data_IF_419526180411
#
_entry.id   IF_419526180411
#
_cell.length_a   1.000
_cell.length_b   1.000
_cell.length_c   1.000
_cell.angle_alpha   90.00
_cell.angle_beta   90.00
_cell.angle_gamma   90.00
#
_symmetry.space_group_name_H-M   'P 1'
#
loop_
_entity.id
_entity.type
_entity.pdbx_description
1 polymer ?
#
# COMPACT_ATOMS: atom_id res chain seq x y z
N UNK A 1 1.95 25.57 -65.94
CA UNK A 1 0.33 25.28 -65.30
C UNK A 1 0.84 24.99 -63.95
N UNK A 2 1.05 25.45 -63.10
CA UNK A 2 0.97 24.35 -61.55
C UNK A 2 2.66 24.44 -60.98
N UNK A 3 2.82 25.34 -60.35
CA UNK A 3 2.99 25.67 -58.74
C UNK A 3 2.89 24.38 -58.01
N UNK A 4 3.55 24.78 -57.03
CA UNK A 4 3.75 24.76 -55.38
C UNK A 4 5.14 23.49 -55.47
N UNK A 5 5.98 24.17 -55.19
CA UNK A 5 7.29 23.47 -53.80
C UNK A 5 7.82 24.73 -53.08
N UNK A 6 6.71 25.31 -51.87
CA UNK A 6 7.24 26.07 -51.29
C UNK A 6 7.35 25.49 -49.72
N UNK A 7 8.08 25.93 -48.87
CA UNK A 7 8.04 26.04 -47.29
C UNK A 7 8.86 24.72 -46.64
N UNK A 8 10.68 24.43 -47.17
CA UNK A 8 10.96 23.43 -46.04
C UNK A 8 10.88 24.60 -44.69
N UNK A 9 10.26 24.64 -43.71
CA UNK A 9 9.97 25.31 -42.97
C UNK A 9 9.28 24.73 -41.93
N UNK A 10 10.57 24.63 -40.54
CA UNK A 10 9.97 24.18 -39.00
C UNK A 10 8.78 23.31 -38.64
N UNK A 11 9.62 22.17 -38.45
CA UNK A 11 8.29 21.16 -37.39
C UNK A 11 9.32 20.14 -36.46
N UNK A 12 10.12 21.02 -35.83
CA UNK A 12 10.73 20.14 -34.45
C UNK A 12 11.30 21.00 -33.17
N UNK A 13 9.34 21.23 -32.87
CA UNK A 13 9.01 21.88 -31.81
C UNK A 13 7.85 21.47 -31.20
N UNK A 14 7.62 19.97 -30.48
CA UNK A 14 6.40 19.77 -30.00
C UNK A 14 6.68 18.19 -29.29
N UNK A 15 6.60 18.57 -28.18
CA UNK A 15 6.78 17.36 -26.94
C UNK A 15 7.60 18.10 -25.58
N UNK A 16 7.58 19.01 -25.56
CA UNK A 16 7.75 19.54 -23.66
C UNK A 16 6.53 19.92 -23.04
N UNK A 17 5.72 19.29 -23.14
CA UNK A 17 4.41 19.97 -22.03
C UNK A 17 4.14 18.76 -21.16
N UNK A 18 4.01 19.05 -19.95
CA UNK A 18 3.29 17.67 -18.85
C UNK A 18 4.10 16.66 -18.40
N UNK A 19 5.20 17.06 -17.80
CA UNK A 19 5.83 16.21 -16.57
C UNK A 19 4.85 16.63 -15.40
N UNK A 20 3.46 16.50 -15.54
CA UNK A 20 3.08 16.34 -14.09
C UNK A 20 3.74 15.77 -13.26
N UNK A 21 4.79 16.06 -12.06
CA UNK A 21 5.42 15.45 -11.51
C UNK A 21 4.53 14.94 -10.35
N UNK A 22 5.39 13.74 -9.21
CA UNK A 22 4.39 13.18 -8.40
C UNK A 22 4.71 14.55 -7.03
N UNK A 23 3.79 14.77 -6.29
CA UNK A 23 3.48 15.54 -5.61
C UNK A 23 5.19 15.66 -4.29
N UNK A 24 5.32 16.81 -4.15
CA UNK A 24 6.54 17.04 -3.40
C UNK A 24 6.43 18.12 -2.49
N UNK A 25 7.01 18.21 -0.94
CA UNK A 25 7.13 19.22 -0.13
C UNK A 25 5.61 19.89 0.54
N UNK A 26 4.60 18.63 -0.06
CA UNK A 26 3.49 18.76 0.94
C UNK A 26 2.88 18.68 2.34
N UNK A 27 4.05 18.32 3.20
CA UNK A 27 4.18 18.07 4.37
C UNK A 27 4.51 19.30 5.58
N UNK A 28 4.57 20.38 4.41
CA UNK A 28 4.77 21.67 5.17
C UNK A 28 3.25 21.80 5.93
N UNK A 29 3.26 22.31 7.63
CA UNK A 29 2.18 22.89 8.02
C UNK A 29 1.57 24.12 7.31
N UNK A 30 0.60 24.28 7.04
CA UNK A 30 -0.20 24.85 7.01
C UNK A 30 -0.50 26.23 8.29
N UNK A 31 -0.84 25.71 9.16
CA UNK A 31 -1.28 25.91 10.58
C UNK A 31 -3.18 26.41 10.42
N UNK A 32 -3.66 26.27 9.09
CA UNK A 32 -4.63 26.67 8.91
C UNK A 32 -5.77 25.63 8.64
N UNK A 33 -7.23 25.56 9.42
CA UNK A 33 -8.17 24.94 9.00
C UNK A 33 -9.48 25.59 8.54
N UNK A 34 -9.77 25.74 6.97
CA UNK A 34 -10.85 26.10 6.67
C UNK A 34 -12.07 26.50 6.93
N UNK A 35 -12.92 27.03 7.03
CA UNK A 35 -13.94 26.78 6.95
C UNK A 35 -14.79 26.02 6.59
N UNK A 36 -15.73 25.01 6.72
CA UNK A 36 -16.32 23.43 5.67
C UNK A 36 -15.43 22.50 5.80
N UNK A 37 -14.31 22.46 6.43
CA UNK A 37 -13.30 21.66 5.86
C UNK A 37 -13.35 20.05 6.84
N UNK A 38 -13.03 19.35 6.54
CA UNK A 38 -12.50 18.78 8.10
C UNK A 38 -11.27 18.10 8.09
N UNK A 39 -10.84 17.70 9.34
CA UNK A 39 -9.46 17.45 9.69
C UNK A 39 -9.40 15.77 9.97
N UNK A 40 -8.33 14.81 9.68
CA UNK A 40 -7.53 13.89 9.98
C UNK A 40 -6.93 13.51 10.76
N UNK A 41 -6.47 13.53 11.96
CA UNK A 41 -5.76 13.32 12.79
C UNK A 41 -4.93 11.74 12.81
N UNK A 42 -3.73 11.85 11.72
CA UNK A 42 -3.19 10.38 11.88
C UNK A 42 -1.89 10.05 12.61
N UNK A 43 -1.86 9.19 13.69
CA UNK A 43 -0.61 8.48 14.29
C UNK A 43 0.33 7.61 13.05
N UNK A 44 1.25 8.26 13.00
CA UNK A 44 2.42 7.20 12.12
C UNK A 44 3.40 6.78 12.88
N UNK A 45 4.02 5.55 12.74
CA UNK A 45 5.11 4.86 12.74
C UNK A 45 5.87 4.70 12.01
N UNK A 46 7.16 4.58 11.86
CA UNK A 46 7.99 4.22 10.91
C UNK A 46 9.33 3.20 11.00
N UNK A 47 9.73 2.76 9.91
CA UNK A 47 11.08 2.49 9.69
C UNK A 47 11.69 3.11 8.52
N UNK A 48 11.61 4.22 8.07
CA UNK A 48 11.73 5.55 7.08
C UNK A 48 12.84 5.92 7.57
N UNK A 49 14.01 6.52 7.53
CA UNK A 49 15.14 7.05 7.71
C UNK A 49 14.10 8.64 7.45
N UNK A 50 14.32 10.33 8.71
CA UNK A 50 13.78 10.96 8.95
C UNK A 50 14.86 11.85 7.75
N UNK A 51 14.11 12.36 7.07
CA UNK A 51 14.97 13.50 6.04
C UNK A 51 14.64 15.00 6.59
N UNK A 52 15.86 15.34 7.60
CA UNK A 52 15.62 17.08 7.96
C UNK A 52 15.75 17.79 6.72
N UNK A 53 16.45 17.40 5.57
CA UNK A 53 16.75 18.67 4.55
C UNK A 53 15.42 18.76 4.06
N UNK A 54 14.26 17.93 4.24
CA UNK A 54 13.19 18.36 3.25
C UNK A 54 11.87 18.03 3.95
N UNK A 55 11.59 19.32 5.11
CA UNK A 55 10.81 19.19 5.79
C UNK A 55 9.35 18.60 5.81
N UNK A 56 8.92 18.89 4.31
CA UNK A 56 7.64 18.67 3.46
C UNK A 56 7.56 17.11 3.15
N UNK A 57 8.77 16.77 3.03
CA UNK A 57 8.93 15.17 2.79
C UNK A 57 8.76 14.22 4.53
N UNK A 58 9.65 14.67 5.84
CA UNK A 58 9.90 14.66 6.59
C UNK A 58 10.42 12.91 6.77
N UNK A 59 10.19 12.15 5.83
CA UNK A 59 10.99 10.41 5.77
C UNK A 59 11.03 10.63 4.65
N UNK A 60 12.32 9.86 4.51
CA UNK A 60 13.01 9.42 2.90
C UNK A 60 12.07 8.36 2.77
N UNK A 61 12.54 7.86 1.33
CA UNK A 61 12.63 6.59 0.95
C UNK A 61 13.51 4.99 1.37
N UNK A 62 14.19 5.82 2.29
CA UNK A 62 15.77 5.01 2.75
C UNK A 62 15.71 4.69 3.93
N UNK A 63 16.08 3.17 4.40
CA UNK A 63 16.13 2.38 5.95
C UNK A 63 16.43 3.41 6.92
N UNK A 64 15.70 3.75 7.87
CA UNK A 64 15.89 4.04 9.05
C UNK A 64 17.06 3.61 10.32
N UNK A 65 17.48 4.03 11.16
CA UNK A 65 18.66 3.42 11.83
C UNK A 65 17.31 2.98 12.84
N UNK A 66 16.56 3.41 13.43
CA UNK A 66 15.35 3.62 14.32
C UNK A 66 14.04 3.58 14.14
N UNK A 67 12.85 3.31 14.36
CA UNK A 67 11.41 2.80 14.50
C UNK A 67 11.37 4.24 15.22
N UNK A 68 10.80 5.06 13.89
CA UNK A 68 10.15 6.54 14.69
C UNK A 68 8.83 6.71 14.53
N UNK A 69 8.14 7.80 15.01
CA UNK A 69 7.05 7.77 15.24
C UNK A 69 6.55 9.84 14.90
N UNK A 70 5.54 9.66 13.84
CA UNK A 70 4.96 11.35 13.70
C UNK A 70 3.29 11.42 13.70
N UNK A 71 3.12 12.39 14.40
CA UNK A 71 1.52 13.11 14.27
C UNK A 71 1.52 14.32 12.97
N UNK A 72 0.23 13.52 12.79
CA UNK A 72 -0.19 14.33 11.61
C UNK A 72 -1.50 14.36 11.37
N UNK A 73 -2.07 16.16 11.30
CA UNK A 73 -3.20 16.62 11.07
C UNK A 73 -3.14 16.94 9.19
N UNK A 74 -4.52 16.30 8.84
CA UNK A 74 -4.59 16.56 7.14
C UNK A 74 -6.45 17.29 7.11
N UNK A 75 -6.11 18.21 6.55
CA UNK A 75 -6.98 18.81 6.49
C UNK A 75 -7.99 18.54 5.14
N UNK A 76 -9.02 17.89 4.57
CA UNK A 76 -9.74 17.51 3.81
C UNK A 76 -10.47 18.09 3.52
N UNK A 77 -11.25 18.65 2.33
CA UNK A 77 -12.00 19.75 1.54
C UNK A 77 -13.43 19.24 1.77
N UNK A 78 -14.36 20.22 1.57
CA UNK A 78 -15.78 19.44 1.65
C UNK A 78 -15.96 18.93 0.19
N UNK A 79 -16.88 17.64 0.74
CA UNK A 79 -17.65 16.31 -0.42
C UNK A 79 -17.87 17.45 -1.77
N UNK A 80 -18.93 18.72 -1.55
CA UNK A 80 -19.83 19.38 -3.07
C UNK A 80 -18.17 19.97 -3.51
N UNK A 81 -16.75 19.76 -2.73
CA UNK A 81 -15.61 20.61 -3.86
C UNK A 81 -14.52 19.59 -4.68
N UNK A 82 -14.86 18.19 -3.82
CA UNK A 82 -14.04 17.33 -3.73
C UNK A 82 -14.65 16.02 -4.56
N UNK A 83 -13.89 15.38 -5.34
CA UNK A 83 -14.09 13.87 -5.66
C UNK A 83 -13.39 13.04 -4.39
N UNK A 84 -14.65 12.03 -3.86
CA UNK A 84 -14.73 11.06 -3.15
C UNK A 84 -13.90 10.06 -3.90
N UNK A 85 -12.90 9.42 -3.13
CA UNK A 85 -11.69 8.83 -3.38
C UNK A 85 -10.51 8.94 -3.93
N UNK A 86 -10.54 10.25 -4.24
CA UNK A 86 -9.46 10.93 -4.96
C UNK A 86 -8.77 11.92 -4.26
N UNK A 87 -7.41 11.87 -3.53
CA UNK A 87 -6.57 13.01 -3.35
C UNK A 87 -6.17 14.36 -3.87
N UNK A 88 -7.12 15.06 -3.78
CA UNK A 88 -6.68 16.25 -4.41
C UNK A 88 -5.58 16.87 -4.09
N UNK A 89 -4.33 16.50 -4.30
CA UNK A 89 -3.17 17.02 -4.11
C UNK A 89 -2.89 18.56 -4.20
N UNK A 90 -2.33 19.54 -3.20
CA UNK A 90 -1.89 20.85 -3.53
C UNK A 90 -1.27 20.71 -4.95
N UNK A 91 -1.44 22.05 -5.84
CA UNK A 91 -0.64 22.31 -6.98
C UNK A 91 0.81 23.49 -7.10
N UNK A 92 0.59 24.21 -6.16
CA UNK A 92 1.30 25.56 -5.42
C UNK A 92 1.76 25.37 -4.08
N UNK A 93 2.91 26.11 -4.00
CA UNK A 93 3.48 26.05 -2.73
C UNK A 93 1.88 26.92 -1.60
N UNK A 94 1.32 27.35 -2.14
CA UNK A 94 0.53 28.01 -1.00
C UNK A 94 -0.81 27.46 -1.78
N UNK A 95 -1.41 26.24 -1.16
CA UNK A 95 -2.35 25.10 -1.07
C UNK A 95 -3.58 25.83 -0.49
N UNK A 96 -4.76 25.62 -1.48
CA UNK A 96 -6.22 26.27 -1.11
C UNK A 96 -6.64 24.64 -0.16
N UNK A 97 -7.07 24.73 1.21
CA UNK A 97 -7.83 23.72 1.88
C UNK A 97 -9.32 23.75 1.58
N UNK A 98 -9.80 24.41 1.01
CA UNK A 98 -11.30 24.28 0.47
C UNK A 98 -11.52 23.41 -0.78
N UNK A 99 -9.98 23.40 -1.53
CA UNK A 99 -10.39 22.46 -2.69
C UNK A 99 -8.91 21.35 -3.02
N UNK A 100 -8.08 21.27 -1.43
CA UNK A 100 -7.03 21.07 -1.95
C UNK A 100 -6.74 19.94 -0.98
N UNK A 101 -6.14 18.78 -0.09
CA UNK A 101 -5.56 17.94 0.83
C UNK A 101 -4.67 19.36 1.28
N UNK A 102 -4.39 19.58 2.51
CA UNK A 102 -3.60 20.02 3.01
C UNK A 102 -2.95 19.81 4.29
N UNK A 103 -1.53 19.86 4.23
CA UNK A 103 -1.04 19.59 6.23
C UNK A 103 -1.05 20.59 7.55
N UNK A 104 -2.29 21.05 8.27
CA UNK A 104 -2.59 21.53 9.54
C UNK A 104 -1.27 21.72 10.13
N UNK A 105 -0.83 20.53 10.80
CA UNK A 105 0.03 20.18 11.96
C UNK A 105 0.55 18.53 10.67
N UNK A 106 2.20 18.47 11.28
CA UNK A 106 2.97 17.22 11.22
C UNK A 106 4.37 17.59 12.21
N UNK A 107 4.48 16.90 12.94
CA UNK A 107 5.11 16.61 13.87
C UNK A 107 6.06 15.33 14.51
N UNK A 108 7.77 15.18 14.15
CA UNK A 108 8.09 13.66 14.52
C UNK A 108 8.41 13.89 16.20
N UNK A 109 7.62 12.64 16.60
CA UNK A 109 7.56 12.59 17.91
C UNK A 109 8.50 11.47 19.24
N UNK A 110 8.84 11.94 20.25
CA UNK A 110 9.65 10.70 20.56
C UNK A 110 8.05 9.52 20.74
N UNK A 111 8.53 7.96 21.50
CA UNK A 111 7.95 7.29 21.53
C UNK A 111 6.60 7.43 22.85
N UNK A 112 7.49 8.27 23.88
CA UNK A 112 6.26 8.61 24.89
C UNK A 112 5.48 9.10 24.33
N UNK A 113 5.80 10.07 23.69
CA UNK A 113 5.08 11.07 23.12
C UNK A 113 3.82 10.83 22.27
N UNK A 114 4.45 9.86 21.33
CA UNK A 114 3.45 8.96 20.72
C UNK A 114 2.36 8.69 21.24
N UNK A 115 2.71 8.03 22.25
CA UNK A 115 1.82 7.11 23.06
C UNK A 115 1.15 8.01 24.20
N UNK A 116 1.77 8.54 24.82
CA UNK A 116 0.73 10.17 25.20
C UNK A 116 -0.64 10.67 24.22
N UNK A 117 -0.27 10.93 22.91
CA UNK A 117 -1.08 11.27 22.18
C UNK A 117 -2.22 10.17 21.62
N UNK A 118 -1.71 9.43 21.03
CA UNK A 118 -2.60 8.08 20.64
C UNK A 118 -3.52 7.73 22.04
N UNK A 119 -3.06 7.77 23.36
CA UNK A 119 -3.76 7.06 24.12
C UNK A 119 -4.79 8.35 24.29
N UNK A 120 -5.06 9.86 24.15
CA UNK A 120 -5.31 10.88 24.20
C UNK A 120 -6.62 10.13 23.04
N UNK A 121 -6.48 10.30 21.89
CA UNK A 121 -7.36 9.79 21.18
C UNK A 121 -8.20 8.76 21.29
N UNK A 122 -7.65 7.60 21.90
CA UNK A 122 -8.22 6.34 21.93
C UNK A 122 -9.28 6.02 22.84
N UNK A 123 -9.20 6.93 23.91
CA UNK A 123 -10.02 6.68 25.19
C UNK A 123 -11.65 8.03 24.80
N UNK A 124 -11.22 8.12 23.73
CA UNK A 124 -12.41 9.11 23.58
C UNK A 124 -13.30 8.40 22.29
N UNK A 125 -12.60 7.52 21.34
CA UNK A 125 -13.05 6.97 20.25
C UNK A 125 -14.23 5.61 20.83
N UNK A 126 -15.08 5.75 19.46
CA UNK A 126 -16.13 4.71 20.00
C UNK A 126 -15.16 3.68 19.63
N UNK A 127 -16.07 2.39 20.64
CA UNK A 127 -15.14 0.96 21.36
C UNK A 127 -13.70 1.14 21.25
N UNK A 128 -12.91 1.93 21.51
CA UNK A 128 -11.66 2.44 21.43
C UNK A 128 -10.91 1.85 20.08
N UNK A 129 -11.52 2.06 19.43
CA UNK A 129 -11.09 1.17 17.77
C UNK A 129 -10.01 1.91 17.10
N UNK A 130 -9.00 1.14 17.21
CA UNK A 130 -7.58 1.79 16.09
C UNK A 130 -7.81 0.67 14.39
N UNK A 131 -7.72 1.59 13.75
CA UNK A 131 -7.15 1.31 12.26
C UNK A 131 -5.92 1.73 11.93
N UNK A 132 -5.77 0.54 11.63
CA UNK A 132 -3.90 0.05 11.34
C UNK A 132 -4.03 0.07 9.70
N UNK A 133 -3.06 1.23 9.23
CA UNK A 133 -2.83 0.87 7.48
C UNK A 133 -1.36 1.12 7.20
N UNK A 134 -1.06 0.20 5.93
CA UNK A 134 0.03 -0.64 5.73
C UNK A 134 -0.24 -0.11 3.92
N UNK A 135 0.68 0.88 3.34
CA UNK A 135 0.89 0.88 1.88
C UNK A 135 1.55 0.26 1.22
N UNK A 136 1.27 0.26 0.02
CA UNK A 136 2.13 -0.86 -0.74
C UNK A 136 3.30 -0.08 -1.71
N UNK A 137 3.70 -0.77 -2.91
CA UNK A 137 4.79 -0.43 -3.21
C UNK A 137 4.72 0.99 -4.00
N UNK A 138 5.73 1.39 -4.35
CA UNK A 138 6.31 3.02 -4.99
C UNK A 138 5.38 3.78 -4.39
N UNK A 139 5.41 4.47 -3.03
CA UNK A 139 4.16 5.02 -2.18
C UNK A 139 5.55 5.68 -1.55
N UNK A 140 5.56 6.96 -1.78
CA UNK A 140 6.50 7.98 -0.78
C UNK A 140 6.05 8.05 0.40
N UNK A 141 6.27 8.42 1.13
CA UNK A 141 5.98 8.63 2.83
C UNK A 141 4.46 9.82 2.75
N UNK A 142 4.34 11.19 2.15
CA UNK A 142 3.42 12.47 1.94
C UNK A 142 2.29 11.22 1.47
N UNK A 143 2.54 10.31 0.46
CA UNK A 143 1.42 9.72 -0.21
C UNK A 143 1.13 8.45 0.44
N UNK A 144 1.49 8.40 1.30
CA UNK A 144 0.72 7.12 2.34
C UNK A 144 0.38 8.07 3.21
N UNK A 145 0.49 8.89 3.43
CA UNK A 145 -0.14 9.91 4.48
C UNK A 145 -1.56 10.56 3.92
N UNK A 146 -1.27 11.25 3.28
CA UNK A 146 -2.68 11.91 2.37
C UNK A 146 -3.28 10.57 1.90
N UNK A 147 -2.94 9.77 1.09
CA UNK A 147 -4.02 8.02 1.05
C UNK A 147 -4.64 7.97 2.30
N UNK A 148 -4.24 7.27 3.17
CA UNK A 148 -4.76 6.98 4.68
C UNK A 148 -5.61 8.16 4.97
N UNK A 149 -5.58 9.23 5.08
CA UNK A 149 -6.76 10.66 5.26
C UNK A 149 -7.60 10.52 4.93
N UNK A 150 -7.28 10.03 2.97
CA UNK A 150 -8.85 10.28 2.60
C UNK A 150 -9.34 9.00 2.87
N UNK A 151 -8.74 7.66 3.06
CA UNK A 151 -9.65 7.01 2.93
C UNK A 151 -10.09 6.45 4.54
N UNK A 152 -9.62 7.02 5.62
CA UNK A 152 -9.97 7.25 6.86
C UNK A 152 -11.29 7.88 6.99
N UNK A 153 -11.56 9.49 6.17
CA UNK A 153 -12.45 10.45 6.11
C UNK A 153 -13.37 9.89 5.16
N UNK A 154 -13.67 9.23 3.59
CA UNK A 154 -14.29 9.10 3.19
C UNK A 154 -15.05 7.62 3.52
N UNK A 155 -14.50 6.77 4.81
CA UNK A 155 -14.86 5.35 5.53
C UNK A 155 -16.18 5.93 6.22
N UNK A 156 -16.27 7.00 7.00
CA UNK A 156 -16.75 7.37 7.76
C UNK A 156 -16.38 6.38 9.60
N UNK A 157 -15.55 6.21 9.42
CA UNK A 157 -14.92 5.34 10.33
C UNK A 157 -14.68 6.25 11.67
N UNK A 158 -15.36 5.68 12.95
CA UNK A 158 -14.73 6.46 14.21
C UNK A 158 -14.05 5.55 14.80
N UNK A 159 -12.23 5.67 14.78
CA UNK A 159 -11.72 5.07 14.50
C UNK A 159 -10.50 5.97 14.86
N UNK A 160 -9.36 5.62 15.42
CA UNK A 160 -7.86 6.14 15.66
C UNK A 160 -7.29 5.37 14.42
N UNK A 161 -6.95 6.58 13.44
CA UNK A 161 -6.09 6.18 12.06
C UNK A 161 -4.69 5.78 12.54
N UNK A 162 -3.76 5.18 12.38
CA UNK A 162 -2.35 4.62 12.66
C UNK A 162 -1.77 3.97 11.23
N UNK A 163 -1.09 4.98 10.54
CA UNK A 163 -0.16 4.30 9.46
C UNK A 163 1.23 3.72 10.17
N UNK A 164 1.02 2.69 9.29
CA UNK A 164 2.68 2.13 9.39
C UNK A 164 3.15 2.06 7.69
N UNK A 165 4.46 3.13 7.82
CA UNK A 165 4.85 3.50 6.81
C UNK A 165 6.70 2.55 6.85
N UNK A 166 6.47 1.66 5.52
CA UNK A 166 7.75 1.89 5.70
C UNK A 166 8.91 2.09 4.51
N UNK A 167 10.01 1.67 4.15
CA UNK A 167 11.03 2.52 2.98
C UNK A 167 11.05 1.80 1.78
N UNK A 168 10.04 2.76 1.35
CA UNK A 168 9.57 2.40 -0.54
C UNK A 168 10.20 3.79 -1.04
N UNK A 169 10.99 3.90 -1.66
CA UNK A 169 11.56 4.60 -2.77
C UNK A 169 10.67 5.44 -3.86
N UNK A 170 9.40 5.10 -3.87
CA UNK A 170 8.29 5.98 -4.59
C UNK A 170 8.90 5.88 -6.04
N UNK A 171 9.58 4.92 -6.38
CA UNK A 171 10.01 4.75 -7.53
C UNK A 171 9.56 3.11 -8.23
N UNK A 172 9.24 3.24 -9.63
CA UNK A 172 9.00 1.33 -10.14
C UNK A 172 9.88 0.87 -10.24
N UNK A 173 11.38 1.32 -11.04
CA UNK A 173 12.81 0.72 -10.77
C UNK A 173 13.22 0.15 -9.48
N UNK A 174 12.58 0.60 -8.77
CA UNK A 174 13.56 0.16 -7.06
C UNK A 174 12.81 -1.18 -6.32
N UNK A 175 11.86 -1.61 -7.60
CA UNK A 175 10.82 -2.86 -6.87
C UNK A 175 12.09 -3.99 -6.03
N UNK A 176 13.15 -3.96 -6.37
CA UNK A 176 14.29 -5.20 -5.43
C UNK A 176 14.16 -4.38 -4.14
N UNK A 177 14.46 -3.53 -4.26
CA UNK A 177 14.73 -2.40 -3.22
C UNK A 177 13.78 -2.59 -2.17
N UNK A 178 12.61 -2.18 -2.44
CA UNK A 178 11.27 -1.92 -1.99
C UNK A 178 10.88 -3.21 -1.28
N UNK A 179 10.77 -4.21 -2.18
CA UNK A 179 10.97 -5.60 -1.52
C UNK A 179 11.55 -6.04 -0.10
N UNK A 180 12.73 -5.72 -0.44
CA UNK A 180 13.78 -6.17 0.74
C UNK A 180 13.48 -5.15 1.95
N UNK A 181 12.89 -3.65 1.62
CA UNK A 181 12.82 -2.82 3.07
C UNK A 181 11.53 -2.98 3.51
N UNK A 182 10.71 -3.61 2.69
CA UNK A 182 9.25 -4.22 3.60
C UNK A 182 9.61 -5.49 3.83
N UNK A 183 10.14 -6.65 4.15
CA UNK A 183 11.07 -7.62 4.68
C UNK A 183 11.52 -6.68 6.06
N UNK A 184 12.82 -6.01 5.69
CA UNK A 184 13.31 -5.48 6.89
C UNK A 184 12.39 -4.91 7.82
N UNK A 185 11.06 -4.39 7.81
CA UNK A 185 10.32 -3.31 8.63
C UNK A 185 8.95 -4.31 9.29
N UNK A 186 9.30 -5.62 8.76
CA UNK A 186 8.30 -6.64 9.54
C UNK A 186 8.07 -6.67 10.98
N UNK A 187 9.56 -6.47 11.59
CA UNK A 187 9.80 -6.62 12.87
C UNK A 187 9.13 -5.62 13.77
N UNK A 188 9.43 -4.03 13.27
CA UNK A 188 9.24 -2.84 13.71
C UNK A 188 7.29 -2.87 13.41
N UNK A 189 6.66 -3.73 12.69
CA UNK A 189 5.21 -3.83 12.23
C UNK A 189 4.54 -4.47 13.31
N UNK A 190 5.37 -6.20 13.56
CA UNK A 190 4.93 -6.54 15.03
C UNK A 190 4.91 -6.15 16.19
N UNK A 191 6.30 -5.14 16.43
CA UNK A 191 6.07 -4.45 17.80
C UNK A 191 5.17 -3.75 17.88
N UNK A 192 4.78 -2.82 16.48
CA UNK A 192 3.56 -1.81 16.63
C UNK A 192 2.60 -2.78 17.04
N UNK A 193 2.22 -3.85 16.40
CA UNK A 193 0.54 -5.07 16.90
C UNK A 193 0.90 -5.23 18.34
N UNK A 194 1.86 -5.76 18.79
CA UNK A 194 2.33 -6.23 20.53
C UNK A 194 1.92 -5.05 20.79
N UNK A 195 2.64 -3.91 21.03
CA UNK A 195 2.08 -2.42 21.55
C UNK A 195 0.69 -2.18 21.58
N UNK A 196 -0.25 -1.93 20.25
CA UNK A 196 -1.32 -1.63 20.17
C UNK A 196 -2.17 -2.98 21.21
N UNK A 197 -1.82 -4.24 20.92
CA UNK A 197 -2.50 -5.57 21.59
C UNK A 197 -1.98 -5.44 23.13
N UNK A 198 -1.92 -4.96 23.77
CA UNK A 198 -1.00 -5.06 25.43
C UNK A 198 -1.93 -3.33 25.64
N UNK A 199 -2.18 -2.67 25.18
CA UNK A 199 -2.11 -1.56 25.47
C UNK A 199 -3.89 -1.25 26.11
N UNK A 200 -3.87 -1.26 27.69
CA UNK A 200 -5.33 -1.25 28.08
C UNK A 200 -6.16 -0.54 27.50
N UNK A 201 -5.79 1.07 26.94
CA UNK A 201 -7.06 2.06 26.56
C UNK A 201 -7.26 1.49 25.35
N UNK A 202 -6.71 0.24 23.79
CA UNK A 202 -7.14 -0.46 22.79
C UNK A 202 -8.38 -1.31 23.51
N UNK A 203 -9.38 -0.88 22.88
CA UNK A 203 -10.20 -2.04 22.92
C UNK A 203 -10.23 -3.19 21.52
N UNK A 204 -10.23 -2.35 20.47
CA UNK A 204 -10.33 -3.72 19.20
C UNK A 204 -8.89 -2.81 17.79
N UNK A 205 -8.19 -3.61 17.27
CA UNK A 205 -7.64 -3.63 16.49
C UNK A 205 -8.11 -4.26 14.96
N UNK A 206 -8.23 -3.00 13.76
CA UNK A 206 -8.34 -3.50 12.62
C UNK A 206 -6.99 -3.30 11.88
N UNK A 207 -6.65 -3.84 10.71
CA UNK A 207 -5.78 -3.83 10.17
C UNK A 207 -6.23 -3.75 8.15
N UNK A 208 -5.64 -2.67 7.73
CA UNK A 208 -5.96 -2.43 6.25
C UNK A 208 -4.70 -2.66 5.62
N UNK A 209 -4.05 -3.75 4.40
CA UNK A 209 -3.16 -3.60 3.71
C UNK A 209 -3.33 -3.43 2.49
N UNK A 210 -2.40 -2.97 2.23
CA UNK A 210 -2.55 -2.65 -0.15
C UNK A 210 -1.12 -2.99 -0.29
N UNK A 211 -1.57 -3.91 -1.26
CA UNK A 211 -0.50 -4.32 -2.35
C UNK A 211 0.56 -5.23 -1.52
N UNK A 212 1.69 -4.62 -2.25
CA UNK A 212 3.40 -5.10 -0.83
C UNK A 212 3.25 -5.07 0.25
N UNK A 213 2.09 -4.17 0.74
CA UNK A 213 1.80 -3.89 2.46
C UNK A 213 1.27 -5.46 3.01
N UNK A 214 0.80 -6.24 2.16
CA UNK A 214 0.12 -7.41 2.81
C UNK A 214 1.25 -8.18 2.91
N UNK A 215 2.30 -8.82 1.93
CA UNK A 215 3.73 -9.40 2.50
C UNK A 215 4.05 -8.87 3.84
N UNK A 216 4.17 -7.24 4.07
CA UNK A 216 4.66 -7.44 5.23
C UNK A 216 3.79 -7.25 6.63
N UNK A 217 2.57 -7.32 6.63
CA UNK A 217 1.31 -7.35 7.44
C UNK A 217 1.34 -9.30 7.66
N UNK A 218 1.28 -10.00 6.79
CA UNK A 218 1.05 -11.69 7.03
C UNK A 218 2.52 -12.01 7.63
N UNK A 219 3.73 -11.51 7.08
CA UNK A 219 4.43 -12.08 8.30
C UNK A 219 4.38 -11.58 9.27
N UNK A 220 4.70 -10.23 9.48
CA UNK A 220 4.40 -9.48 11.06
C UNK A 220 3.37 -10.43 11.90
N UNK A 221 2.25 -10.80 11.51
CA UNK A 221 1.35 -11.52 11.86
C UNK A 221 1.52 -13.41 12.59
N UNK A 222 2.60 -13.26 10.87
CA UNK A 222 2.80 -14.86 11.34
C UNK A 222 4.05 -15.04 12.65
N UNK A 223 4.86 -13.67 12.73
CA UNK A 223 5.97 -13.88 13.53
C UNK A 223 4.98 -13.48 15.05
N UNK A 224 4.13 -12.68 15.06
CA UNK A 224 3.78 -12.94 16.19
C UNK A 224 2.49 -13.64 16.72
N UNK A 225 2.29 -14.54 15.41
CA UNK A 225 1.20 -15.88 15.98
C UNK A 225 2.24 -16.59 16.65
N UNK A 226 3.22 -17.03 15.80
CA UNK A 226 4.17 -18.09 16.26
C UNK A 226 5.18 -17.67 18.17
N UNK A 227 5.14 -16.18 17.94
CA UNK A 227 5.85 -15.74 19.25
C UNK A 227 4.73 -15.63 20.50
N UNK A 228 3.66 -15.70 20.48
CA UNK A 228 2.61 -16.03 21.19
C UNK A 228 1.88 -17.03 21.03
N UNK A 229 1.81 -17.88 20.40
CA UNK A 229 1.10 -18.97 20.23
C UNK A 229 -0.81 -18.45 19.79
N UNK A 230 -0.45 -17.91 18.74
CA UNK A 230 -1.86 -16.81 18.16
C UNK A 230 -2.08 -15.39 18.25
N UNK A 231 -2.93 -15.04 17.73
CA UNK A 231 -3.07 -13.89 17.78
C UNK A 231 -3.63 -12.87 18.72
N UNK A 232 -3.27 -12.01 18.66
CA UNK A 232 -3.53 -10.76 20.02
C UNK A 232 -5.53 -11.00 19.73
N UNK A 233 -6.13 -11.67 21.24
CA UNK A 233 -7.68 -10.74 20.63
C UNK A 233 -8.45 -10.14 20.21
N UNK A 234 -7.60 -9.22 20.54
CA UNK A 234 -7.97 -7.59 19.97
C UNK A 234 -8.08 -7.12 18.28
N UNK A 235 -7.39 -8.14 17.78
CA UNK A 235 -7.12 -8.35 16.48
C UNK A 235 -8.62 -9.08 15.84
N UNK A 236 -9.35 -7.97 15.32
CA UNK A 236 -10.65 -8.35 14.75
C UNK A 236 -10.70 -8.41 13.21
N UNK A 237 -10.02 -7.50 12.60
CA UNK A 237 -10.32 -7.20 11.32
C UNK A 237 -9.09 -7.28 10.54
N UNK A 238 -8.79 -8.09 9.44
CA UNK A 238 -7.22 -7.92 8.74
C UNK A 238 -8.08 -7.95 7.24
N UNK A 239 -7.51 -6.65 6.60
CA UNK A 239 -8.26 -6.51 5.73
C UNK A 239 -7.41 -6.37 4.39
N UNK A 240 -6.98 -7.36 3.07
CA UNK A 240 -6.32 -7.92 2.14
C UNK A 240 -6.36 -6.71 0.92
N UNK A 241 -6.07 -5.89 0.66
CA UNK A 241 -6.35 -5.05 -0.44
C UNK A 241 -5.84 -5.12 -1.71
N UNK A 242 -6.05 -5.76 -2.47
CA UNK A 242 -5.16 -6.17 -4.04
C UNK A 242 -4.14 -6.89 -3.34
N UNK A 243 -3.66 -7.74 -2.87
CA UNK A 243 -2.47 -8.36 -2.26
C UNK A 243 -1.55 -8.52 -3.30
N UNK A 244 -0.67 -7.84 -2.86
CA UNK A 244 0.72 -8.59 -3.77
C UNK A 244 1.26 -9.74 -2.75
N UNK A 245 0.48 -10.98 -2.60
CA UNK A 245 1.22 -12.38 -2.07
C UNK A 245 0.80 -13.53 -2.96
N UNK A 246 2.36 -14.48 -2.93
CA UNK A 246 1.47 -15.85 -3.58
C UNK A 246 0.36 -16.73 -2.85
N UNK A 247 -0.57 -16.50 -3.89
CA UNK A 247 -1.37 -17.69 -3.17
C UNK A 247 -1.46 -19.03 -2.44
N UNK A 248 -0.45 -19.47 -2.73
CA UNK A 248 0.17 -20.92 -2.07
C UNK A 248 0.93 -20.42 -0.78
N UNK A 249 1.74 -19.53 -0.95
CA UNK A 249 2.58 -19.01 0.21
C UNK A 249 1.46 -18.27 1.60
N UNK A 250 0.14 -17.58 1.06
CA UNK A 250 -1.20 -17.23 1.64
C UNK A 250 -1.40 -17.72 2.63
N UNK A 251 -1.51 -18.80 1.94
CA UNK A 251 -2.73 -20.59 2.10
C UNK A 251 -1.68 -20.95 3.88
N UNK A 252 -0.53 -21.06 3.22
CA UNK A 252 0.85 -21.44 3.54
C UNK A 252 0.99 -20.87 5.36
N UNK A 253 1.37 -19.62 5.22
CA UNK A 253 0.70 -18.87 6.06
C UNK A 253 -0.19 -18.86 7.72
N UNK A 254 -1.59 -18.85 6.67
CA UNK A 254 -2.89 -18.60 7.63
C UNK A 254 -3.03 -19.95 8.11
N UNK A 255 -2.52 -21.16 7.64
CA UNK A 255 -2.10 -22.66 8.36
C UNK A 255 -1.59 -22.35 9.34
N UNK A 256 -0.30 -22.11 8.91
CA UNK A 256 0.62 -21.79 10.33
C UNK A 256 0.60 -20.96 11.70
N UNK A 257 0.51 -19.82 11.23
CA UNK A 257 -0.98 -19.01 12.35
C UNK A 257 -1.47 -19.92 12.99
N UNK A 258 -2.53 -20.08 13.08
CA UNK A 258 -3.64 -21.51 14.01
C UNK A 258 -4.96 -20.43 14.05
N UNK A 259 -4.96 -19.73 13.39
CA UNK A 259 -5.95 -18.31 13.14
C UNK A 259 -7.25 -18.87 12.52
N UNK A 260 -8.35 -18.06 13.28
CA UNK A 260 -9.62 -18.01 12.29
C UNK A 260 -9.62 -17.19 11.20
N UNK A 261 -9.93 -18.22 10.18
CA UNK A 261 -9.71 -17.84 8.69
C UNK A 261 -10.51 -16.11 8.72
N UNK A 262 -11.85 -16.49 9.10
CA UNK A 262 -12.94 -15.38 9.46
C UNK A 262 -12.42 -13.98 9.71
N UNK A 263 -11.62 -13.62 9.70
CA UNK A 263 -10.40 -12.16 10.39
C UNK A 263 -10.26 -12.03 9.47
N UNK A 264 -10.08 -12.68 7.91
CA UNK A 264 -9.21 -11.78 6.82
C UNK A 264 -10.36 -11.31 6.39
N UNK A 265 -10.41 -10.59 5.39
CA UNK A 265 -11.06 -10.27 4.04
C UNK A 265 -9.90 -9.61 3.15
N UNK A 266 -10.14 -10.26 1.73
CA UNK A 266 -9.25 -10.00 0.46
C UNK A 266 -10.26 -9.64 -0.29
N UNK A 267 -10.22 -8.32 -0.27
CA UNK A 267 -10.08 -7.36 -2.01
C UNK A 267 -9.64 -7.32 -3.20
N UNK A 268 -10.33 -8.60 -3.93
CA UNK A 268 -9.67 -9.18 -5.19
C UNK A 268 -10.00 -8.23 -6.72
N UNK A 269 -9.32 -8.16 -7.52
CA UNK A 269 -10.02 -7.23 -9.11
C UNK A 269 -8.72 -8.37 -10.02
N UNK A 270 -9.86 -9.16 -11.01
CA UNK A 270 -8.99 -9.88 -12.08
C UNK A 270 -8.94 -9.07 -12.90
N UNK A 271 -8.82 -7.82 -13.44
CA UNK A 271 -8.49 -6.63 -14.19
C UNK A 271 -6.90 -6.12 -13.72
N UNK A 272 -6.90 -6.24 -12.68
CA UNK A 272 -5.61 -5.64 -11.71
C UNK A 272 -3.94 -5.40 -12.86
N UNK A 273 -3.35 -5.17 -13.60
CA UNK A 273 -2.59 -4.65 -14.59
C UNK A 273 -1.35 -4.64 -13.60
N UNK A 274 -1.37 -4.13 -11.76
CA UNK A 274 -0.03 -4.10 -11.52
C UNK A 274 0.15 -5.31 -10.80
N UNK A 275 -0.78 -6.02 -10.49
CA UNK A 275 -0.28 -7.43 -10.40
C UNK A 275 -0.16 -8.50 -11.17
N UNK A 276 -0.35 -8.49 -12.54
CA UNK A 276 -0.41 -9.06 -13.68
C UNK A 276 1.08 -8.57 -13.78
N UNK A 277 1.92 -7.81 -13.80
CA UNK A 277 3.69 -7.44 -13.90
C UNK A 277 4.09 -7.88 -12.86
N UNK A 278 3.38 -8.05 -11.56
CA UNK A 278 3.78 -8.71 -10.46
C UNK A 278 4.27 -9.86 -10.46
N UNK A 279 2.93 -10.67 -10.95
CA UNK A 279 3.58 -12.08 -11.30
C UNK A 279 4.21 -12.85 -12.40
N UNK A 280 4.37 -11.47 -13.55
CA UNK A 280 5.64 -11.76 -14.48
C UNK A 280 7.19 -12.28 -13.95
N UNK A 281 6.80 -10.84 -12.60
CA UNK A 281 8.47 -10.81 -12.08
C UNK A 281 8.64 -12.13 -11.15
N UNK A 282 7.51 -12.83 -10.91
CA UNK A 282 7.46 -13.75 -9.54
C UNK A 282 7.78 -15.11 -10.12
N UNK A 283 8.04 -15.46 -11.82
CA UNK A 283 7.95 -16.67 -12.24
C UNK A 283 6.49 -17.06 -12.54
N UNK A 284 5.69 -16.20 -12.69
CA UNK A 284 4.04 -16.75 -13.24
C UNK A 284 3.06 -17.31 -12.41
N UNK A 285 3.44 -17.12 -11.01
CA UNK A 285 2.46 -17.40 -10.35
C UNK A 285 1.62 -16.31 -9.63
N UNK A 286 0.31 -17.48 -9.88
CA UNK A 286 -0.87 -16.48 -9.58
C UNK A 286 -0.76 -15.71 -8.03
N UNK A 287 -0.89 -14.31 -8.07
CA UNK A 287 -1.28 -13.42 -6.88
C UNK A 287 -2.46 -13.48 -6.29
N UNK A 288 -2.56 -13.38 -5.09
CA UNK A 288 -3.42 -13.48 -4.35
C UNK A 288 -4.90 -12.68 -4.53
N UNK A 289 -4.23 -11.19 -4.84
CA UNK A 289 -5.20 -10.49 -5.41
C UNK A 289 -5.86 -10.14 -6.71
N UNK A 290 -5.42 -10.97 -7.96
CA UNK A 290 -6.11 -11.08 -9.00
C UNK A 290 -6.53 -12.41 -9.30
N UNK A 291 -6.39 -13.51 -7.93
CA UNK A 291 -7.59 -14.93 -8.86
C UNK A 291 -8.78 -14.75 -8.72
N UNK A 292 -9.37 -15.89 -9.25
CA UNK A 292 -10.71 -15.43 -9.99
C UNK A 292 -11.03 -16.61 -8.26
N UNK A 293 -11.93 -15.60 -7.25
CA UNK A 293 -12.28 -16.66 -5.96
C UNK A 293 -13.53 -17.38 -6.58
N UNK A 294 -13.93 -17.30 -7.50
CA UNK A 294 -15.13 -18.64 -8.00
C UNK A 294 -14.72 -19.73 -8.74
N UNK A 295 -13.43 -19.99 -9.51
CA UNK A 295 -12.59 -20.93 -10.19
C UNK A 295 -11.86 -21.59 -9.13
N UNK A 296 -12.00 -23.11 -9.47
CA UNK A 296 -11.03 -24.24 -8.75
C UNK A 296 -9.47 -23.45 -9.04
N UNK A 297 -8.16 -24.03 -8.44
CA UNK A 297 -8.48 -24.11 -6.88
C UNK A 297 -8.90 -23.35 -6.05
N UNK A 298 -9.14 -22.14 -6.17
CA UNK A 298 -8.97 -20.63 -5.16
C UNK A 298 -10.14 -21.39 -4.85
N UNK A 299 -11.33 -21.42 -4.96
CA UNK A 299 -13.09 -21.27 -4.79
C UNK A 299 -12.77 -22.23 -3.07
N UNK A 300 -12.29 -23.92 -3.41
CA UNK A 300 -12.60 -24.89 -2.97
C UNK A 300 -11.46 -24.23 -1.47
N UNK A 301 -10.52 -23.53 -1.61
CA UNK A 301 -9.69 -23.16 -0.52
C UNK A 301 -10.10 -22.26 0.34
N UNK A 302 -10.54 -21.05 -0.53
CA UNK A 302 -11.27 -19.76 0.48
C UNK A 302 -12.78 -20.67 0.82
N UNK A 303 -13.32 -21.15 -0.03
CA UNK A 303 -14.60 -21.65 1.07
C UNK A 303 -14.38 -22.65 1.98
N UNK A 304 -13.63 -23.60 2.24
CA UNK A 304 -12.99 -24.32 2.85
C UNK A 304 -12.15 -23.71 4.10
N UNK A 305 -11.29 -22.77 4.07
CA UNK A 305 -10.90 -22.08 5.10
C UNK A 305 -12.16 -20.89 5.76
N UNK A 306 -13.14 -20.86 4.94
CA UNK A 306 -13.98 -19.20 5.72
C UNK A 306 -13.34 -18.01 5.45
N UNK A 307 -12.44 -17.82 4.36
CA UNK A 307 -11.61 -16.83 4.04
C UNK A 307 -13.44 -15.66 3.37
N UNK A 308 -13.12 -14.35 3.81
CA UNK A 308 -14.45 -13.54 3.35
C UNK A 308 -13.30 -12.97 2.16
N UNK A 309 -13.89 -12.81 0.78
CA UNK A 309 -13.37 -12.38 -0.28
C UNK A 309 -14.71 -11.59 -1.00
N UNK A 310 -13.87 -10.12 -1.64
CA UNK A 310 -14.52 -9.13 -2.23
C UNK A 310 -13.80 -8.85 -3.26
N UNK A 311 -15.10 -9.49 -4.18
CA UNK A 311 -14.41 -9.05 -5.74
C UNK A 311 -15.23 -7.71 -6.53
N UNK A 312 -13.54 -7.36 -6.57
CA UNK A 312 -13.82 -5.85 -7.19
C UNK A 312 -13.87 -5.61 -8.50
N UNK A 313 -13.66 -6.52 -9.48
CA UNK A 313 -13.64 -6.60 -11.01
C UNK A 313 -14.36 -5.63 -11.76
N UNK A 314 -16.12 -6.23 -11.16
CA UNK A 314 -16.78 -5.38 -12.19
C UNK A 314 -16.75 -3.85 -11.60
N UNK A 315 -16.22 -3.25 -10.21
CA UNK A 315 -16.10 -1.74 -9.67
C UNK A 315 -15.22 -1.15 -10.75
N UNK A 316 -15.93 -0.23 -11.22
CA UNK A 316 -15.40 1.11 -11.75
C UNK A 316 -14.38 2.25 -10.88
N UNK A 317 -13.61 2.14 -10.81
CA UNK A 317 -12.22 3.21 -10.26
C UNK A 317 -13.01 4.79 -10.90
N UNK A 318 -12.89 5.76 -10.08
CA UNK A 318 -13.71 6.69 -10.07
C UNK A 318 -12.60 7.59 -12.00
N UNK A 319 -11.72 6.75 -12.78
CA UNK A 319 -10.79 7.57 -13.46
C UNK A 319 -9.53 7.91 -13.15
N UNK A 320 -9.11 7.76 -11.75
CA UNK A 320 -7.90 7.81 -11.43
C UNK A 320 -6.99 6.50 -11.42
N UNK A 321 -7.47 5.11 -11.15
CA UNK A 321 -6.52 3.81 -10.94
C UNK A 321 -7.12 3.58 -12.19
N UNK A 322 -5.77 3.57 -13.13
CA UNK A 322 -5.64 3.52 -14.66
C UNK A 322 -5.24 1.46 -14.51
N UNK A 323 -4.65 1.40 -13.32
CA UNK A 323 -4.19 -0.11 -13.25
C UNK A 323 -4.99 -1.51 -12.75
N UNK A 324 -6.58 -0.56 -12.27
CA UNK A 324 -7.29 -1.40 -11.29
C UNK A 324 -6.87 -2.17 -9.85
N UNK A 325 -5.79 -1.31 -9.35
CA UNK A 325 -5.03 -1.86 -8.36
C UNK A 325 -4.94 -0.48 -6.58
N UNK A 326 -5.43 0.16 -7.17
CA UNK A 326 -6.44 1.32 -5.95
C UNK A 326 -8.17 1.32 -5.84
N UNK A 327 -8.88 0.76 -7.12
CA UNK A 327 -10.29 0.30 -6.35
C UNK A 327 -11.00 0.11 -5.33
N UNK A 328 -10.01 0.00 -4.25
CA UNK A 328 -10.42 -0.42 -2.70
C UNK A 328 -10.46 1.38 -2.26
N UNK A 329 -9.50 1.84 -2.28
CA UNK A 329 -9.88 3.38 -1.92
C UNK A 329 -10.11 4.42 -2.66
N UNK A 330 -10.30 4.28 -3.68
CA UNK A 330 -10.89 5.15 -4.85
C UNK A 330 -12.59 4.53 -5.26
N UNK A 331 -13.08 4.04 -5.14
CA UNK A 331 -14.66 3.56 -5.22
C UNK A 331 -15.23 3.69 -3.86
N UNK A 332 -16.50 4.76 -4.14
CA UNK A 332 -16.56 5.12 -2.43
C UNK A 332 -17.98 4.12 -1.98
N UNK A 333 -18.26 3.08 -2.37
CA UNK A 333 -18.99 2.35 -2.20
C UNK A 333 -18.69 1.25 -1.32
N UNK A 334 -16.72 0.69 -1.80
CA UNK A 334 -16.03 -0.02 -1.25
C UNK A 334 -15.42 0.56 0.19
N UNK A 335 -15.08 2.17 0.18
CA UNK A 335 -14.47 2.68 1.06
C UNK A 335 -15.44 2.70 1.84
N UNK A 336 -16.83 2.54 2.13
CA UNK A 336 -17.98 3.15 2.78
C UNK A 336 -18.28 1.60 3.53
N UNK A 337 -18.46 0.58 2.90
CA UNK A 337 -17.71 -0.84 3.00
C UNK A 337 -17.20 -1.53 3.98
N UNK A 338 -15.93 -0.31 4.32
CA UNK A 338 -14.95 -1.04 5.02
C UNK A 338 -15.54 0.11 6.32
N UNK A 339 -15.90 1.49 6.63
CA UNK A 339 -16.01 1.93 7.42
C UNK A 339 -17.75 0.92 7.91
N UNK A 340 -18.12 0.69 7.43
CA UNK A 340 -19.55 0.01 7.96
C UNK A 340 -19.18 -1.42 8.58
N UNK A 341 -18.44 -1.67 8.37
CA UNK A 341 -17.20 -3.13 8.54
C UNK A 341 -16.56 -2.80 10.07
N UNK A 342 -16.15 -1.95 10.17
CA UNK A 342 -15.64 -1.23 11.78
C UNK A 342 -16.38 -0.33 12.28
N UNK A 343 -17.66 -0.28 11.98
CA UNK A 343 -18.45 0.52 12.75
C UNK A 343 -19.50 -1.00 13.50
N UNK A 344 -19.24 -1.98 12.94
CA UNK A 344 -20.79 -3.24 13.17
C UNK A 344 -19.98 -4.33 13.80
N UNK A 345 -18.46 -4.75 13.19
CA UNK A 345 -17.96 -5.34 13.58
C UNK A 345 -18.51 -7.14 12.79
N UNK A 346 -19.30 -6.59 11.77
CA UNK A 346 -20.03 -7.93 11.42
C UNK A 346 -19.21 -8.22 9.69
N UNK A 347 -18.99 -9.34 9.14
CA UNK A 347 -17.93 -9.60 7.59
C UNK A 347 -19.38 -9.14 6.61
N UNK A 348 -18.68 -8.85 5.73
CA UNK A 348 -19.36 -8.47 4.40
C UNK A 348 -19.91 -9.58 4.05
N UNK A 349 -19.62 -10.13 4.26
CA UNK A 349 -20.35 -11.98 3.36
C UNK A 349 -21.46 -12.28 4.20
N UNK A 350 -22.20 -12.65 5.95
CA UNK A 350 -22.70 -12.62 6.32
C UNK A 350 -24.39 -12.29 6.28
N UNK A 351 -24.28 -11.06 5.32
CA UNK A 351 -25.65 -10.81 4.15
C UNK A 351 -26.20 -11.47 3.65
N UNK A 352 -27.22 -11.89 3.22
CA UNK A 352 -27.28 -12.57 2.03
C UNK A 352 -27.73 -11.39 1.45
N UNK A 353 -26.61 -10.40 0.85
CA UNK A 353 -26.56 -9.40 0.03
C UNK A 353 -25.44 -9.01 -0.02
N UNK A 354 -24.27 -9.71 -0.56
CA UNK A 354 -22.34 -8.88 -0.70
C UNK A 354 -22.84 -7.64 -1.75
N UNK A 355 -21.80 -6.74 -1.38
CA UNK A 355 -21.28 -5.51 -2.08
C UNK A 355 -22.04 -5.28 -3.59
N UNK A 356 -22.10 -6.58 -4.31
CA UNK A 356 -22.33 -6.80 -5.67
C UNK A 356 -24.11 -6.96 -5.70
N UNK A 357 -24.68 -7.56 -4.70
CA UNK A 357 -26.28 -7.58 -4.94
C UNK A 357 -27.01 -5.90 -4.79
N UNK A 358 -26.07 -5.39 -3.40
CA UNK A 358 -26.75 -3.63 -2.99
C UNK A 358 -26.58 -2.94 -3.88
N UNK A 359 -25.37 -3.10 -5.15
CA UNK A 359 -25.15 -1.97 -6.05
C UNK A 359 -26.37 -2.37 -7.27
N UNK A 360 -27.22 -3.48 -7.35
CA UNK A 360 -28.21 -3.75 -8.27
C UNK A 360 -29.35 -2.80 -8.23
N UNK A 361 -29.51 -1.90 -7.04
CA UNK A 361 -30.50 -0.86 -6.36
C UNK A 361 -30.54 0.35 -6.70
N UNK A 362 -28.94 0.86 -7.17
CA UNK A 362 -28.72 2.09 -7.28
C UNK A 362 -28.72 2.86 -8.56
N UNK A 363 -29.23 2.65 -9.65
CA UNK A 363 -29.90 3.15 -10.74
C UNK A 363 -31.02 3.99 -10.73
N UNK A 364 -30.63 5.57 -10.64
CA UNK A 364 -31.61 6.78 -10.28
C UNK A 364 -29.98 8.14 -10.94
N UNK A 365 -30.03 8.29 -12.05
CA UNK A 365 -29.87 9.86 -12.51
C UNK A 365 -28.41 10.18 -12.24
N UNK A 366 -27.46 10.50 -13.47
CA UNK A 366 -28.13 11.50 -14.96
C UNK A 366 -27.29 10.61 -15.58
N UNK A 367 -27.47 10.35 -16.93
CA UNK A 367 -27.30 11.38 -17.86
C UNK A 367 -26.07 11.70 -19.10
N UNK A 368 -26.38 11.06 -20.32
CA UNK A 368 -25.24 10.74 -21.06
C UNK A 368 -23.80 11.13 -21.14
N UNK A 369 -23.50 9.50 -21.65
CA UNK A 369 -22.45 8.91 -22.19
C UNK A 369 -21.98 9.07 -23.59
N UNK A 370 -21.19 9.60 -24.60
CA UNK A 370 -20.92 9.57 -25.80
C UNK A 370 -19.59 9.88 -25.75
N UNK A 371 -19.07 9.11 -26.47
CA UNK A 371 -17.70 8.98 -27.18
C UNK A 371 -16.59 8.51 -26.48
N UNK A 372 -16.05 7.42 -27.83
CA UNK A 372 -15.03 7.01 -28.23
C UNK A 372 -13.45 7.06 -26.99
N UNK A 373 -13.46 5.53 -27.66
CA UNK A 373 -12.13 5.30 -27.48
C UNK A 373 -10.81 5.66 -27.82
N UNK A 374 -9.62 6.21 -27.38
CA UNK A 374 -8.33 5.68 -27.66
C UNK A 374 -7.44 5.77 -26.77
N UNK A 375 -7.18 4.26 -26.88
CA UNK A 375 -6.10 3.26 -26.15
C UNK A 375 -4.73 3.73 -26.44
N UNK A 376 -3.76 4.93 -25.84
CA UNK A 376 -2.62 4.71 -25.64
C UNK A 376 -2.39 3.25 -24.94
N UNK A 377 -1.62 2.54 -25.05
CA UNK A 377 -0.85 1.40 -24.62
C UNK A 377 0.90 2.03 -24.79
N UNK A 378 1.29 2.43 -23.12
CA UNK A 378 1.85 2.67 -23.28
C UNK A 378 2.85 1.30 -23.04
N UNK A 379 3.68 0.58 -23.34
CA UNK A 379 4.41 -1.10 -22.75
C UNK A 379 5.73 -0.01 -22.48
N UNK A 380 5.76 -0.07 -21.02
CA UNK A 380 6.86 0.18 -20.61
C UNK A 380 7.99 -1.13 -21.29
N UNK A 381 9.33 -0.44 -21.42
CA UNK A 381 10.24 -1.81 -21.61
C UNK A 381 10.28 -2.94 -20.63
N UNK A 382 10.27 -3.82 -19.86
CA UNK A 382 10.53 -4.62 -18.92
C UNK A 382 11.25 -5.81 -19.96
N UNK A 383 12.37 -5.51 -20.95
CA UNK A 383 13.10 -6.65 -21.99
C UNK A 383 13.82 -6.12 -22.17
N UNK A 384 15.39 -6.03 -22.08
CA UNK A 384 16.42 -5.60 -22.11
C UNK A 384 17.12 -6.32 -21.21
N UNK A 385 17.27 -7.18 -20.37
CA UNK A 385 18.32 -7.80 -20.12
C UNK A 385 18.81 -9.00 -20.68
N UNK A 386 19.74 -9.00 -20.98
CA UNK A 386 20.71 -9.68 -21.85
C UNK A 386 21.06 -11.06 -20.98
N UNK A 387 20.86 -12.17 -22.05
CA UNK A 387 21.19 -13.49 -21.70
C UNK A 387 22.27 -13.59 -21.10
N UNK A 388 23.19 -12.85 -20.86
CA UNK A 388 24.70 -13.10 -20.44
C UNK A 388 24.74 -12.44 -18.76
N UNK A 389 23.54 -11.61 -18.98
CA UNK A 389 23.30 -11.31 -17.17
C UNK A 389 22.84 -12.45 -15.97
N UNK A 390 22.18 -13.81 -16.63
CA UNK A 390 21.93 -14.77 -16.06
C UNK A 390 23.10 -15.62 -15.94
N UNK A 391 24.21 -15.64 -15.89
CA UNK A 391 25.47 -16.22 -15.85
C UNK A 391 26.27 -16.00 -14.59
N UNK A 392 26.33 -14.44 -14.24
CA UNK A 392 27.28 -13.86 -13.04
C UNK A 392 26.21 -13.84 -12.20
N UNK A 393 25.19 -14.17 -11.89
CA UNK A 393 24.08 -14.24 -10.42
C UNK A 393 24.24 -15.75 -9.90
N UNK A 394 25.00 -16.72 -10.71
CA UNK A 394 25.32 -17.96 -10.06
C UNK A 394 26.68 -18.35 -9.67
N UNK A 395 27.20 -17.42 -10.05
CA UNK A 395 28.71 -17.63 -9.80
C UNK A 395 29.17 -16.83 -8.18
N UNK A 396 28.52 -16.50 -7.23
CA UNK A 396 28.54 -15.62 -6.16
C UNK A 396 28.04 -16.26 -4.96
N UNK A 397 27.60 -17.60 -4.80
CA UNK A 397 27.10 -18.65 -3.87
C UNK A 397 27.77 -19.88 -3.80
N UNK A 398 29.56 -19.89 -3.97
CA UNK A 398 30.37 -20.92 -4.26
C UNK A 398 31.56 -20.53 -3.59
N UNK A 399 32.12 -18.98 -3.13
CA UNK A 399 33.27 -19.35 -2.76
C UNK A 399 33.18 -18.30 -0.91
N UNK A 400 32.01 -18.91 -0.21
CA UNK A 400 32.63 -19.36 1.43
C UNK A 400 32.40 -20.57 1.91
N UNK A 401 33.68 -20.83 1.48
CA UNK A 401 34.41 -22.38 1.67
C UNK A 401 35.82 -22.30 0.99
N UNK A 402 37.21 -21.61 1.29
CA UNK A 402 38.22 -22.07 1.58
C UNK A 402 39.43 -21.23 1.88
N UNK A 403 39.37 -21.13 3.51
CA UNK A 403 40.16 -20.78 4.34
C UNK A 403 40.92 -22.41 4.70
N UNK A 404 41.85 -22.67 4.08
CA UNK A 404 42.65 -24.11 4.41
C UNK A 404 43.94 -23.84 3.31
N UNK A 405 45.41 -23.32 3.94
CA UNK A 405 46.50 -24.12 3.55
C UNK A 405 46.75 -24.07 2.24
N UNK A 406 47.86 -22.90 1.78
CA UNK A 406 49.24 -23.23 0.79
C UNK A 406 50.22 -22.51 2.03
N UNK A 407 51.04 -23.74 1.87
CA UNK A 407 52.38 -24.02 2.57
C UNK A 407 52.96 -25.23 1.94
N UNK A 408 53.79 -25.13 1.03
CA UNK A 408 54.75 -26.53 0.57
C UNK A 408 54.47 -26.93 -1.13
N UNK A 409 54.80 -25.63 -1.67
CA UNK A 409 56.01 -26.62 -2.90
C UNK A 409 57.00 -26.14 -3.00
N UNK A 410 58.16 -27.00 -2.06
CA UNK A 410 59.86 -26.52 -2.95
C UNK A 410 59.78 -28.43 -2.71
N UNK A 411 60.25 -28.85 -3.52
CA UNK A 411 61.00 -29.92 -3.70
C UNK A 411 61.02 -30.73 -5.36
N UNK A 412 61.81 -30.98 -5.74
CA UNK A 412 61.89 -31.04 -7.39
C UNK A 412 61.18 -32.81 -7.72
N UNK A 413 61.68 -33.15 -9.24
CA UNK A 413 62.92 -33.42 -9.41
C UNK A 413 62.63 -33.82 -11.04
N UNK A 414 63.68 -33.87 -11.88
CA UNK A 414 63.90 -34.13 -13.33
C UNK A 414 65.46 -33.59 -13.13
N UNK A 415 66.04 -34.91 -13.55
CA UNK A 415 66.46 -36.16 -14.19
C UNK A 415 67.62 -36.80 -13.64
N UNK A 416 68.47 -37.52 -13.90
CA UNK A 416 69.94 -38.21 -13.79
C UNK A 416 69.82 -38.40 -15.00
N UNK A 417 71.88 -39.33 -15.38
CA UNK A 417 73.07 -39.22 -14.43
C UNK A 417 73.33 -38.26 -15.19
#
# INVERSE_FOLDING_TARGET
MRIVRGCLGALFILGVAACAGRPHNVLIPTHTVAPGTSTVDLMVATTRAPDASQPGEMFSGERGGSFSFADITVSIPPDANRKVGEVQWPQNETPDPTREFTTVDARILSREQALAEFNKRIVKTPNRQVLVFVHGFNTRFAEAVYRFAQISHDSDASVVPVLFTWPSRGKLLAYGYDHESASFSRDALETLLQALARNPNVGEISILAHSMGNWVTLEALRQMAIRNRGLAPKIKNIMLAAPDVDFDVFKRQILEMGVKPSLFTIFVSRDDEALAVSKRVWGDKPRLGAVNPQAEPYRDVLDRDHINVVDLTDISSGGGDSLGHTKFAEAPAVVRSIGARLATGQTLSDGQAGVGSKLGLVAVGAGSAVGAAAGVAVAAPFAIVDPRTRESLSEHFEAVGDHAGDALESSGRVVRP
#
